data_IF_879851264058
#
_entry.id   IF_879851264058
#
_cell.length_a   1.000
_cell.length_b   1.000
_cell.length_c   1.000
_cell.angle_alpha   90.00
_cell.angle_beta   90.00
_cell.angle_gamma   90.00
#
_symmetry.space_group_name_H-M   'P 1'
#
loop_
_entity.id
_entity.type
_entity.pdbx_description
1 polymer ?
#
# COMPACT_ATOMS: atom_id res chain seq x y z
N UNK A 1 9.73 7.90 -10.12
CA UNK A 1 9.09 9.23 -9.37
C UNK A 1 8.25 8.88 -8.64
N UNK A 2 8.43 8.96 -7.18
CA UNK A 2 7.52 8.91 -6.21
C UNK A 2 5.71 9.79 -6.64
N UNK A 3 5.12 9.39 -7.58
CA UNK A 3 3.75 9.92 -7.23
C UNK A 3 3.32 10.15 -5.99
N UNK A 4 2.88 11.39 -5.60
CA UNK A 4 2.19 11.72 -4.48
C UNK A 4 1.32 10.82 -3.88
N UNK A 5 1.01 10.00 -3.10
CA UNK A 5 0.20 8.83 -2.83
C UNK A 5 -1.24 9.58 -2.37
N UNK A 6 -1.99 9.41 -2.75
CA UNK A 6 -3.47 9.92 -2.26
C UNK A 6 -3.69 9.05 -1.30
N UNK A 7 -4.18 9.22 -0.33
CA UNK A 7 -5.36 9.11 0.77
C UNK A 7 -4.93 7.45 1.41
N UNK A 8 -5.54 6.64 2.27
CA UNK A 8 -5.15 4.98 2.72
C UNK A 8 -6.00 4.43 1.51
N UNK A 9 -5.51 4.27 0.75
CA UNK A 9 -5.61 3.17 -0.69
C UNK A 9 -5.90 1.73 0.29
N UNK A 10 -6.80 0.63 0.01
CA UNK A 10 -7.10 -0.47 0.09
C UNK A 10 -6.40 -1.17 0.00
N UNK A 11 -5.82 -2.66 0.57
CA UNK A 11 -5.14 -3.36 -0.02
C UNK A 11 -5.58 -4.89 -0.54
N UNK A 12 -6.91 -5.15 -0.33
CA UNK A 12 -7.68 -6.24 -0.38
C UNK A 12 -8.39 -6.56 -1.68
N UNK A 13 -8.14 -6.77 -2.65
CA UNK A 13 -8.83 -6.93 -3.96
C UNK A 13 -9.61 -8.17 -4.27
N UNK A 14 -9.98 -9.14 -3.50
CA UNK A 14 -10.45 -10.42 -3.62
C UNK A 14 -10.48 -10.92 -4.84
N UNK A 15 -9.56 -11.04 -5.86
CA UNK A 15 -9.04 -11.08 -7.05
C UNK A 15 -9.93 -10.62 -7.91
N UNK A 16 -10.86 -10.07 -7.63
CA UNK A 16 -11.64 -8.94 -8.49
C UNK A 16 -11.35 -7.64 -9.54
N UNK A 17 -10.91 -7.88 -10.42
CA UNK A 17 -10.03 -6.73 -11.40
C UNK A 17 -10.39 -5.50 -11.35
N UNK A 18 -11.89 -5.67 -11.04
CA UNK A 18 -12.60 -4.01 -11.23
C UNK A 18 -13.23 -3.91 -9.60
N UNK A 19 -12.26 -3.94 -8.64
CA UNK A 19 -12.34 -3.87 -7.44
C UNK A 19 -11.84 -2.29 -7.67
N UNK A 20 -12.90 -1.42 -6.57
CA UNK A 20 -11.98 0.07 -6.54
C UNK A 20 -11.35 0.39 -5.27
N UNK A 21 -9.86 0.52 -5.72
CA UNK A 21 -8.89 0.14 -4.37
C UNK A 21 -8.61 1.34 -3.47
N UNK A 22 -9.32 2.50 -4.08
CA UNK A 22 -9.52 3.83 -3.30
C UNK A 22 -10.59 3.37 -2.01
N UNK A 23 -11.88 2.92 -2.89
CA UNK A 23 -12.55 2.50 -1.52
C UNK A 23 -12.25 0.99 -0.87
N UNK A 24 -11.45 -0.35 -1.42
CA UNK A 24 -11.58 -0.85 -0.73
C UNK A 24 -10.93 -1.49 0.58
N UNK A 25 -11.02 -2.42 1.66
CA UNK A 25 -10.05 -2.55 3.18
C UNK A 25 -9.01 -2.77 2.79
N UNK A 26 -8.47 -1.69 3.75
CA UNK A 26 -6.83 -2.17 4.18
C UNK A 26 -7.19 -2.92 5.07
N UNK A 27 -6.08 -3.92 5.18
CA UNK A 27 -6.13 -4.95 5.57
C UNK A 27 -4.72 -5.81 5.97
N UNK A 28 -3.99 -4.95 5.52
CA UNK A 28 -2.24 -5.06 5.49
C UNK A 28 -1.79 -3.56 6.37
N UNK A 29 -0.84 -4.14 7.04
CA UNK A 29 -0.40 -3.09 8.05
C UNK A 29 0.83 -3.33 8.10
N UNK A 30 2.14 -2.36 8.11
CA UNK A 30 3.67 -1.71 8.67
C UNK A 30 2.92 -0.95 10.04
N UNK A 31 3.61 -1.71 10.69
CA UNK A 31 3.91 -0.80 11.73
C UNK A 31 5.45 -0.97 12.67
N UNK A 32 5.68 0.29 12.93
CA UNK A 32 6.87 0.76 13.67
C UNK A 32 6.62 1.30 15.37
N UNK A 33 7.88 1.51 15.31
CA UNK A 33 8.15 1.93 16.73
C UNK A 33 9.22 2.74 17.23
N UNK A 34 9.66 3.38 18.48
CA UNK A 34 10.76 3.88 18.72
C UNK A 34 10.90 5.45 17.49
N UNK A 35 11.35 6.25 18.66
CA UNK A 35 11.28 7.93 18.73
C UNK A 35 12.29 8.29 17.49
N UNK A 36 13.31 7.22 17.18
CA UNK A 36 13.88 8.26 15.88
C UNK A 36 13.65 6.79 14.43
N UNK A 37 12.62 6.19 14.73
CA UNK A 37 12.07 5.86 13.50
C UNK A 37 10.94 6.82 12.92
N UNK A 38 10.59 6.94 11.33
CA UNK A 38 9.80 7.59 10.75
C UNK A 38 9.23 7.34 9.24
N UNK A 39 7.98 6.80 9.74
CA UNK A 39 7.65 6.54 8.31
C UNK A 39 7.37 7.72 7.32
N UNK A 40 7.98 7.79 5.51
CA UNK A 40 7.58 8.84 4.97
C UNK A 40 6.38 8.80 4.12
N UNK A 41 6.01 7.43 3.43
CA UNK A 41 5.18 7.54 2.56
C UNK A 41 4.44 6.11 3.23
N UNK A 42 3.21 6.19 2.67
CA UNK A 42 2.22 4.96 2.36
C UNK A 42 2.06 4.23 0.82
N UNK A 43 2.62 3.68 0.14
CA UNK A 43 1.66 3.48 -0.95
C UNK A 43 1.16 1.47 -0.84
N UNK A 44 0.07 1.71 -1.60
CA UNK A 44 -0.27 0.08 -2.12
C UNK A 44 -0.22 0.26 -3.57
N UNK A 45 0.58 -1.00 -3.53
CA UNK A 45 0.72 -1.54 -5.17
C UNK A 45 -0.13 -1.92 -5.88
N UNK A 46 -1.22 -1.33 -6.36
CA UNK A 46 -2.33 -1.50 -6.95
C UNK A 46 -2.08 -2.29 -8.53
N UNK A 47 -1.41 -2.58 -9.37
CA UNK A 47 -1.08 -2.14 -10.38
C UNK A 47 -0.90 -3.98 -10.92
N UNK A 48 -1.50 -3.55 -12.15
CA UNK A 48 -2.58 -5.32 -13.01
C UNK A 48 -0.93 -5.28 -13.68
N UNK A 49 -1.24 -6.72 -14.11
CA UNK A 49 0.06 -7.01 -14.95
C UNK A 49 -0.71 -8.32 -15.76
N UNK A 50 -0.99 -7.97 -16.95
CA UNK A 50 -2.00 -8.68 -18.08
C UNK A 50 -2.96 -9.30 -17.40
N UNK A 51 -3.58 -7.51 -17.21
CA UNK A 51 -4.96 -7.07 -16.73
C UNK A 51 -5.54 -8.07 -15.31
N UNK A 52 -4.62 -8.68 -14.51
CA UNK A 52 -4.56 -9.40 -13.56
C UNK A 52 -3.75 -8.61 -12.30
N UNK A 53 -4.59 -9.24 -11.09
CA UNK A 53 -3.98 -8.89 -10.13
C UNK A 53 -2.63 -10.15 -9.53
N UNK A 54 -1.55 -9.91 -8.92
CA UNK A 54 -0.80 -10.91 -8.83
C UNK A 54 -1.26 -12.26 -7.71
N UNK A 55 -2.19 -11.21 -6.59
CA UNK A 55 -2.47 -11.70 -5.53
C UNK A 55 -3.76 -11.13 -5.14
N UNK A 56 -5.04 -11.81 -4.11
CA UNK A 56 -5.90 -11.09 -3.53
C UNK A 56 -5.84 -9.90 -3.08
N UNK A 57 -4.71 -9.80 -2.53
CA UNK A 57 -3.36 -8.41 -1.23
C UNK A 57 -2.99 -7.60 -2.68
N UNK A 58 -3.27 -6.54 -2.15
CA UNK A 58 -1.75 -6.02 -3.29
C UNK A 58 -0.45 -5.54 -2.15
N UNK A 59 0.63 -5.62 -2.31
CA UNK A 59 1.53 -5.48 -1.86
C UNK A 59 1.81 -3.98 -0.97
N UNK A 60 2.56 -3.42 0.21
CA UNK A 60 2.05 -2.14 0.74
C UNK A 60 3.38 -2.22 1.01
N UNK A 61 4.08 -0.94 0.88
CA UNK A 61 5.57 -0.65 1.14
C UNK A 61 4.79 1.22 1.69
N UNK A 62 6.37 1.16 3.10
CA UNK A 62 6.60 2.35 3.18
C UNK A 62 8.31 2.84 2.84
N UNK A 63 8.64 3.79 2.91
CA UNK A 63 10.29 4.35 3.49
C UNK A 63 10.25 4.78 4.71
N UNK A 64 11.09 4.22 5.48
CA UNK A 64 11.65 4.28 6.96
C UNK A 64 12.66 5.17 6.85
N UNK A 65 12.66 6.23 7.59
CA UNK A 65 13.56 7.23 7.86
C UNK A 65 14.15 7.26 9.37
N UNK A 66 15.50 6.26 9.51
CA UNK A 66 16.06 6.82 10.97
C UNK A 66 16.80 7.82 10.99
N UNK A 67 15.87 8.60 12.16
CA UNK A 67 16.78 10.15 12.50
C UNK A 67 17.69 9.74 13.24
N UNK A 68 18.70 10.50 13.42
CA UNK A 68 20.16 10.70 14.07
C UNK A 68 19.56 11.39 15.89
#
# INVERSE_FOLDING_TARGET
PAGNSKGPQGTFNYHNVEKDMESAQRIDYIYFRGSKIAPRNYCCFDRLYDGLYPSDHCAIYSDIIILK
#
